data_IF_432122379098
#
_entry.id   IF_432122379098
#
_cell.length_a   1.000
_cell.length_b   1.000
_cell.length_c   1.000
_cell.angle_alpha   90.00
_cell.angle_beta   90.00
_cell.angle_gamma   90.00
#
_symmetry.space_group_name_H-M   'P 1'
#
loop_
_entity.id
_entity.type
_entity.pdbx_description
1 polymer ?
#
# COMPACT_ATOMS: atom_id res chain seq x y z
N UNK A 1 2.08 -57.07 -13.29
CA UNK A 1 3.28 -55.52 -12.81
C UNK A 1 2.78 -54.61 -13.10
N UNK A 2 2.51 -53.73 -12.49
CA UNK A 2 1.80 -52.39 -12.56
C UNK A 2 2.66 -50.85 -12.55
N UNK A 3 4.06 -50.88 -13.41
CA UNK A 3 4.64 -49.93 -12.88
C UNK A 3 4.10 -48.47 -12.55
N UNK A 4 4.41 -48.29 -11.67
CA UNK A 4 4.28 -46.82 -10.45
C UNK A 4 5.49 -45.57 -11.14
N UNK A 5 4.98 -44.73 -12.40
CA UNK A 5 5.74 -43.84 -13.05
C UNK A 5 5.12 -42.75 -11.62
N UNK A 6 6.43 -42.66 -11.02
CA UNK A 6 7.08 -41.34 -10.24
C UNK A 6 7.01 -40.21 -11.23
N UNK A 7 6.05 -39.12 -10.94
CA UNK A 7 6.18 -37.94 -12.08
C UNK A 7 7.60 -37.32 -11.94
N UNK A 8 8.70 -37.08 -12.69
CA UNK A 8 9.56 -36.50 -12.54
C UNK A 8 9.20 -35.34 -12.74
N UNK A 9 9.25 -34.18 -11.21
CA UNK A 9 8.96 -33.25 -11.25
C UNK A 9 10.10 -32.17 -12.24
N UNK A 10 9.73 -31.47 -12.82
CA UNK A 10 11.01 -30.71 -13.79
C UNK A 10 11.49 -29.74 -12.60
N UNK A 11 12.87 -29.29 -12.70
CA UNK A 11 13.42 -28.51 -12.19
C UNK A 11 12.30 -27.19 -12.20
N UNK A 12 11.76 -26.82 -13.02
CA UNK A 12 10.92 -25.86 -13.40
C UNK A 12 9.26 -25.95 -12.74
N UNK A 13 9.24 -26.95 -11.96
CA UNK A 13 7.71 -26.92 -11.04
C UNK A 13 8.39 -27.04 -9.90
N UNK A 14 9.52 -27.78 -9.12
CA UNK A 14 10.18 -27.39 -8.09
C UNK A 14 10.03 -25.61 -7.91
N UNK A 15 10.66 -25.11 -8.69
CA UNK A 15 10.89 -23.55 -8.88
C UNK A 15 9.48 -22.93 -8.25
N UNK A 16 8.36 -22.91 -9.09
CA UNK A 16 7.12 -22.69 -8.80
C UNK A 16 6.57 -22.86 -7.74
N UNK A 17 6.74 -24.64 -7.24
CA UNK A 17 6.88 -24.61 -5.62
C UNK A 17 7.07 -23.85 -5.06
N UNK A 18 8.15 -23.59 -4.67
CA UNK A 18 8.92 -22.39 -3.42
C UNK A 18 8.72 -21.17 -3.74
N UNK A 19 8.72 -20.87 -5.41
CA UNK A 19 8.03 -19.32 -5.12
C UNK A 19 6.35 -19.35 -4.71
N UNK A 20 5.81 -19.85 -4.91
CA UNK A 20 4.63 -20.00 -4.44
C UNK A 20 4.61 -20.12 -2.82
N UNK A 21 5.51 -20.97 -2.35
CA UNK A 21 5.70 -21.21 -0.75
C UNK A 21 6.27 -19.69 -0.44
N UNK A 22 6.89 -19.06 -0.73
CA UNK A 22 7.49 -18.23 -0.38
C UNK A 22 6.51 -16.83 -0.44
N UNK A 23 5.68 -16.47 -1.57
CA UNK A 23 4.51 -15.79 -1.89
C UNK A 23 3.49 -15.77 -0.75
N UNK A 24 2.89 -17.16 -0.60
CA UNK A 24 2.47 -17.73 0.55
C UNK A 24 2.42 -16.95 2.53
N UNK A 25 3.77 -17.19 2.07
CA UNK A 25 4.61 -16.73 3.50
C UNK A 25 4.36 -15.25 3.64
N UNK A 26 4.82 -14.33 2.51
CA UNK A 26 4.87 -13.10 2.53
C UNK A 26 3.20 -12.59 2.83
N UNK A 27 2.42 -12.94 1.69
CA UNK A 27 0.97 -13.00 1.92
C UNK A 27 0.69 -13.03 3.47
N UNK A 28 1.41 -14.01 4.52
CA UNK A 28 0.82 -14.30 5.63
C UNK A 28 1.35 -13.39 6.80
N UNK A 29 2.39 -12.80 6.63
CA UNK A 29 3.20 -11.57 6.94
C UNK A 29 2.10 -10.31 7.18
N UNK A 30 1.22 -9.97 6.33
CA UNK A 30 0.66 -8.51 6.25
C UNK A 30 -0.36 -8.74 7.27
N UNK A 31 -0.80 -7.35 7.26
CA UNK A 31 -1.71 -6.99 8.34
C UNK A 31 -3.10 -6.69 7.21
N UNK A 32 -4.09 -6.77 7.90
CA UNK A 32 -5.58 -6.55 7.34
C UNK A 32 -5.88 -5.27 6.07
N UNK A 33 -4.79 -4.42 6.01
CA UNK A 33 -4.07 -3.66 5.22
C UNK A 33 -3.24 -3.93 4.01
N UNK A 34 -3.11 -4.82 4.27
CA UNK A 34 -2.17 -5.66 2.92
C UNK A 34 -0.86 -5.25 3.01
N UNK A 35 -0.25 -4.66 4.35
CA UNK A 35 0.64 -3.40 4.69
C UNK A 35 1.75 -5.03 5.10
N UNK A 36 3.04 -5.54 4.96
CA UNK A 36 3.93 -6.29 5.66
C UNK A 36 4.24 -4.88 7.12
N UNK A 37 5.13 -5.57 7.58
CA UNK A 37 5.83 -4.88 8.90
C UNK A 37 6.27 -4.36 8.74
N UNK A 38 6.84 -3.58 7.81
CA UNK A 38 7.81 -2.58 7.16
C UNK A 38 6.80 -1.76 6.84
N UNK A 39 6.00 -1.73 6.18
CA UNK A 39 4.76 -1.13 5.76
C UNK A 39 3.74 -0.72 6.78
N UNK A 40 3.72 -1.51 8.35
CA UNK A 40 2.99 -1.03 8.91
C UNK A 40 3.55 0.16 9.76
N UNK A 41 5.22 -0.14 9.88
CA UNK A 41 6.12 0.93 10.70
C UNK A 41 5.81 2.12 9.63
N UNK A 42 6.09 2.58 8.26
CA UNK A 42 5.63 3.70 7.49
C UNK A 42 4.23 3.85 7.79
N UNK A 43 3.63 3.59 7.97
CA UNK A 43 1.89 4.22 7.77
C UNK A 43 2.04 4.62 9.40
N UNK A 44 2.23 4.00 10.46
CA UNK A 44 2.34 4.22 11.49
C UNK A 44 3.26 5.72 12.16
N UNK A 45 4.16 5.85 10.86
CA UNK A 45 4.78 7.21 11.26
C UNK A 45 3.77 7.95 10.52
N UNK A 46 3.41 7.87 9.52
CA UNK A 46 2.04 9.14 8.54
C UNK A 46 1.16 8.91 9.67
N UNK A 47 0.91 7.93 10.24
CA UNK A 47 -0.69 7.90 10.56
C UNK A 47 -0.68 8.83 12.24
N UNK A 48 0.91 9.43 12.70
CA UNK A 48 1.03 10.19 13.86
C UNK A 48 1.59 11.52 13.35
N UNK A 49 2.20 11.56 11.87
CA UNK A 49 2.29 12.83 12.04
C UNK A 49 1.50 13.67 11.59
N UNK A 50 0.77 12.90 10.77
CA UNK A 50 -0.65 13.66 10.38
C UNK A 50 -2.31 13.22 10.94
N UNK A 51 -2.24 12.63 11.79
CA UNK A 51 -3.43 12.64 12.30
C UNK A 51 -4.32 11.31 11.65
N UNK A 52 -3.62 10.57 10.70
CA UNK A 52 -4.52 9.63 9.79
C UNK A 52 -5.30 8.95 10.61
N UNK A 53 -6.28 8.21 9.81
CA UNK A 53 -7.05 7.01 10.39
C UNK A 53 -7.36 6.14 8.59
N UNK A 54 -7.25 4.79 9.19
CA UNK A 54 -7.62 4.26 8.12
C UNK A 54 -9.25 4.29 7.89
N UNK A 55 -10.24 4.18 6.94
CA UNK A 55 -11.64 4.43 6.87
C UNK A 55 -11.74 3.47 5.39
N UNK A 56 -11.68 2.33 5.70
CA UNK A 56 -12.04 1.28 4.22
C UNK A 56 -10.83 1.29 3.43
N UNK A 57 -11.10 1.70 2.08
CA UNK A 57 -9.53 1.58 0.82
C UNK A 57 -9.40 3.22 1.51
N UNK A 58 -9.29 4.47 2.30
CA UNK A 58 -9.16 5.82 2.49
C UNK A 58 -8.14 5.75 3.35
N UNK A 59 -7.15 6.71 3.24
CA UNK A 59 -6.58 7.23 4.78
C UNK A 59 -7.12 8.67 4.70
N UNK A 60 -7.92 8.71 6.17
CA UNK A 60 -8.32 10.64 6.03
C UNK A 60 -7.90 10.59 7.16
N UNK A 61 -7.69 12.35 7.23
CA UNK A 61 -7.28 12.85 8.89
C UNK A 61 -8.72 12.85 9.79
N UNK A 62 -8.55 12.55 11.02
CA UNK A 62 -9.23 12.60 12.07
C UNK A 62 -10.00 14.21 11.98
N UNK A 63 -9.13 14.89 11.84
CA UNK A 63 -9.48 15.99 12.34
C UNK A 63 -9.35 17.50 10.98
N UNK A 64 -10.33 18.36 11.54
CA UNK A 64 -10.51 19.48 10.45
C UNK A 64 -11.77 19.24 9.52
N UNK A 65 -11.69 20.66 9.10
CA UNK A 65 -12.71 21.07 7.95
C UNK A 65 -12.22 20.23 6.44
N UNK A 66 -12.91 20.77 6.09
CA UNK A 66 -12.68 19.98 3.83
C UNK A 66 -11.35 20.26 3.66
N UNK A 67 -11.02 21.52 3.59
CA UNK A 67 -10.17 21.79 2.96
C UNK A 67 -8.65 21.87 4.20
N UNK A 68 -8.92 21.67 5.24
CA UNK A 68 -7.42 21.57 6.37
C UNK A 68 -7.09 20.02 6.06
N UNK A 69 -8.22 19.29 5.93
CA UNK A 69 -8.38 17.69 5.52
C UNK A 69 -7.63 17.64 3.98
N UNK A 70 -8.22 18.05 3.30
CA UNK A 70 -7.19 17.95 1.83
C UNK A 70 -5.42 18.79 2.28
N UNK A 71 -5.18 19.61 2.11
CA UNK A 71 -4.26 20.02 2.88
C UNK A 71 -3.43 19.02 3.31
N UNK A 72 -4.07 18.43 4.67
CA UNK A 72 -3.15 17.58 5.54
C UNK A 72 -3.02 16.38 4.29
N UNK A 73 -3.43 15.65 3.51
CA UNK A 73 -3.10 14.48 2.43
C UNK A 73 -2.54 15.05 2.08
N UNK A 74 -2.61 16.38 1.00
CA UNK A 74 -1.30 16.59 -0.02
C UNK A 74 -0.33 16.69 0.58
N UNK A 75 0.27 17.02 2.01
CA UNK A 75 1.31 17.26 2.73
C UNK A 75 1.84 15.85 2.55
N UNK A 76 1.00 14.92 3.56
CA UNK A 76 1.24 13.94 3.57
C UNK A 76 2.00 13.04 2.26
N UNK A 77 1.06 13.06 1.04
CA UNK A 77 1.18 12.50 -0.24
C UNK A 77 2.80 12.92 -0.78
N UNK A 78 2.73 14.54 -0.16
CA UNK A 78 4.07 14.73 -1.01
C UNK A 78 5.09 14.45 -0.03
N UNK A 79 5.41 13.76 1.29
CA UNK A 79 6.21 13.79 2.11
C UNK A 79 6.43 12.25 1.89
N UNK A 80 5.70 11.36 2.05
CA UNK A 80 5.87 9.49 1.57
C UNK A 80 6.59 9.50 -0.18
N UNK A 81 5.99 10.23 -1.07
CA UNK A 81 6.49 10.33 -2.29
C UNK A 81 8.03 10.72 -2.19
N UNK A 82 8.38 11.94 -1.78
CA UNK A 82 9.50 12.05 -1.78
C UNK A 82 10.35 11.98 -0.84
N UNK A 83 10.40 11.72 0.27
CA UNK A 83 11.12 11.21 1.41
C UNK A 83 11.54 9.68 1.80
N UNK A 84 10.29 9.11 1.33
CA UNK A 84 10.66 7.31 1.56
C UNK A 84 10.62 6.53 0.36
N UNK A 85 10.13 7.00 -0.31
CA UNK A 85 10.05 6.12 -1.93
C UNK A 85 11.03 4.96 -1.91
N UNK A 86 12.27 5.34 -2.16
CA UNK A 86 13.19 4.07 -2.08
C UNK A 86 13.53 3.41 -0.73
N UNK A 87 12.79 3.45 0.28
CA UNK A 87 13.05 2.94 2.10
C UNK A 87 12.23 1.71 1.91
N UNK A 88 11.39 1.57 1.36
CA UNK A 88 10.48 0.38 1.65
C UNK A 88 10.23 -0.35 0.22
N UNK A 89 9.42 -1.56 0.24
CA UNK A 89 9.51 -2.31 -0.19
C UNK A 89 7.98 -1.30 -1.50
N UNK A 90 8.25 -1.43 -2.14
CA UNK A 90 6.85 -0.92 -3.81
C UNK A 90 5.66 -1.03 -3.66
N UNK A 91 5.29 -2.25 -2.38
CA UNK A 91 4.03 -3.18 -2.83
C UNK A 91 3.46 -2.17 -1.46
N UNK A 92 4.12 -1.62 -0.22
CA UNK A 92 3.08 -1.48 0.63
C UNK A 92 3.27 0.44 0.58
N UNK A 93 4.71 0.95 -0.18
CA UNK A 93 4.16 2.26 -0.08
C UNK A 93 3.28 2.34 -1.43
N UNK A 94 3.08 2.03 -2.36
CA UNK A 94 1.89 1.88 -3.43
C UNK A 94 0.67 1.83 -3.11
N UNK A 95 0.42 0.95 -1.78
CA UNK A 95 -0.70 0.63 -0.58
C UNK A 95 -1.44 1.79 -0.25
N UNK A 96 0.20 2.52 0.73
CA UNK A 96 -0.38 3.61 0.61
C UNK A 96 -0.97 5.03 0.30
N UNK A 97 -0.33 5.14 -0.56
CA UNK A 97 -0.08 6.06 -1.93
C UNK A 97 -1.33 6.24 -2.35
N UNK A 98 -1.90 5.20 -2.80
CA UNK A 98 -3.23 5.33 -3.55
C UNK A 98 -4.12 5.64 -2.85
N UNK A 99 -4.23 5.06 -1.31
CA UNK A 99 -5.64 5.10 0.08
C UNK A 99 -5.19 6.62 0.07
N UNK A 100 -4.28 7.48 0.16
CA UNK A 100 -4.10 8.80 0.64
C UNK A 100 -4.46 9.61 -0.52
N UNK A 101 -4.11 9.44 -1.75
CA UNK A 101 -4.69 9.72 -3.01
C UNK A 101 -6.06 9.69 -3.40
N UNK A 102 -6.66 8.54 -2.62
CA UNK A 102 -8.18 8.55 -3.46
C UNK A 102 -9.01 9.02 -2.61
N UNK A 103 -8.53 9.51 -0.93
CA UNK A 103 -9.22 10.04 0.21
C UNK A 103 -9.29 12.02 -0.04
N UNK A 104 -7.74 12.26 -0.91
CA UNK A 104 -7.61 13.52 -1.56
C UNK A 104 -8.77 13.66 -2.53
N UNK A 105 -8.50 12.91 -3.34
CA UNK A 105 -9.76 13.12 -4.49
C UNK A 105 -11.07 13.22 -4.28
N UNK A 106 -11.25 12.18 -3.26
CA UNK A 106 -12.67 12.30 -2.86
C UNK A 106 -12.85 13.94 -2.06
N UNK A 107 -12.07 14.02 -1.47
CA UNK A 107 -12.40 15.63 -0.67
C UNK A 107 -12.35 16.88 -1.88
N UNK A 108 -11.23 16.72 -2.88
CA UNK A 108 -11.30 17.52 -3.92
C UNK A 108 -12.47 17.42 -4.83
N UNK A 109 -13.42 16.51 -5.04
CA UNK A 109 -14.55 16.67 -5.62
C UNK A 109 -15.95 17.01 -4.80
N UNK A 110 -15.54 16.86 -3.69
CA UNK A 110 -16.41 17.37 -2.51
C UNK A 110 -16.35 19.54 -2.45
N UNK A 111 -15.17 19.56 -2.52
CA UNK A 111 -14.57 20.93 -2.63
C UNK A 111 -14.87 21.49 -4.34
N UNK A 112 -15.18 21.31 -5.18
CA UNK A 112 -15.09 21.60 -6.63
C UNK A 112 -13.91 21.86 -7.47
N UNK A 113 -12.54 20.92 -6.69
CA UNK A 113 -11.56 21.13 -7.17
C UNK A 113 -10.89 20.24 -7.77
N UNK A 114 -9.72 20.18 -8.83
CA UNK A 114 -9.65 19.10 -9.48
C UNK A 114 -8.81 17.93 -8.62
N UNK A 115 -8.79 16.97 -9.33
CA UNK A 115 -8.35 15.69 -8.64
C UNK A 115 -6.52 16.03 -8.83
N UNK A 116 -6.43 15.57 -7.72
CA UNK A 116 -4.72 15.53 -7.30
C UNK A 116 -4.11 14.13 -8.35
N UNK A 117 -2.95 14.36 -9.32
CA UNK A 117 -2.18 13.43 -10.02
C UNK A 117 -0.87 13.52 -9.64
N UNK A 118 -0.16 12.74 -9.05
CA UNK A 118 0.83 12.26 -9.13
C UNK A 118 1.77 12.16 -10.82
N UNK A 119 2.21 13.09 -11.09
CA UNK A 119 3.43 13.35 -12.10
C UNK A 119 3.85 12.38 -12.15
N UNK A 120 3.72 11.06 -12.90
CA UNK A 120 5.01 10.07 -13.10
C UNK A 120 5.47 10.39 -14.30
N UNK A 121 6.61 10.80 -13.83
CA UNK A 121 7.94 10.87 -15.07
C UNK A 121 8.18 9.63 -14.65
#
# INVERSE_FOLDING_TARGET
MKKNHKPSHSKLDLHADDLSKRLQKEEKIKDEHELTNEGTTLWYGLKLSYNLSWDGNYCIPTEGDLEKKAAILSKAINVITFDTRELYETNDFLVIIERLTHALNRLNADLGVPPYSLDRE
#
